data_IF_349995473552
#
_entry.id   IF_349995473552
#
_cell.length_a   1.000
_cell.length_b   1.000
_cell.length_c   1.000
_cell.angle_alpha   90.00
_cell.angle_beta   90.00
_cell.angle_gamma   90.00
#
_symmetry.space_group_name_H-M   'P 1'
#
loop_
_entity.id
_entity.type
_entity.pdbx_description
1 polymer ?
#
# COMPACT_ATOMS: atom_id res chain seq x y z
N UNK A 1 13.94 -10.08 1.49
CA UNK A 1 14.48 -9.60 2.74
C UNK A 1 12.83 -7.99 3.19
N UNK A 2 13.59 -7.81 4.68
CA UNK A 2 12.51 -6.59 5.18
C UNK A 2 13.75 -5.89 5.87
N UNK A 3 13.04 -4.70 6.51
CA UNK A 3 13.80 -3.13 6.60
C UNK A 3 12.85 -2.24 7.43
N UNK A 4 13.29 -1.53 7.63
CA UNK A 4 12.51 0.14 8.12
C UNK A 4 12.94 1.22 7.23
N UNK A 5 12.11 1.71 6.26
CA UNK A 5 12.17 2.83 5.70
C UNK A 5 12.24 4.23 6.39
N UNK A 6 13.64 5.13 5.88
CA UNK A 6 13.96 6.16 6.77
C UNK A 6 12.57 7.08 6.87
N UNK A 7 12.07 7.49 7.95
CA UNK A 7 11.03 7.91 7.97
C UNK A 7 11.24 9.53 8.08
N UNK A 8 11.95 10.35 7.32
CA UNK A 8 12.44 11.59 7.15
C UNK A 8 11.33 12.53 6.63
N UNK A 9 11.23 13.41 8.25
CA UNK A 9 10.04 14.17 7.57
C UNK A 9 10.63 15.84 7.45
N UNK A 10 11.64 16.18 7.69
CA UNK A 10 12.42 17.61 7.30
C UNK A 10 12.36 17.73 9.14
N UNK A 11 12.98 19.25 8.81
CA UNK A 11 12.96 19.79 10.58
C UNK A 11 12.22 20.22 11.46
N UNK A 12 11.10 20.49 10.62
CA UNK A 12 9.79 20.58 10.99
C UNK A 12 8.43 19.68 11.14
N UNK A 13 8.79 18.64 10.50
CA UNK A 13 8.14 17.45 10.33
C UNK A 13 8.13 15.99 11.48
N UNK A 14 6.59 15.61 11.31
CA UNK A 14 6.66 14.13 12.71
C UNK A 14 7.62 13.13 12.02
N UNK A 15 8.18 12.49 12.54
CA UNK A 15 9.20 11.63 12.13
C UNK A 15 7.82 10.33 12.15
N UNK A 16 8.05 9.29 10.95
CA UNK A 16 7.57 8.01 10.89
C UNK A 16 8.28 7.06 10.66
N UNK A 17 7.96 5.65 11.32
CA UNK A 17 8.38 4.64 10.57
C UNK A 17 7.15 3.85 10.05
N UNK A 18 8.08 3.50 8.68
CA UNK A 18 7.36 2.45 8.26
C UNK A 18 8.09 0.92 7.47
N UNK A 19 7.81 -0.14 7.98
CA UNK A 19 7.94 -1.43 7.87
C UNK A 19 7.87 -1.96 6.47
N UNK A 20 8.71 -2.56 5.60
CA UNK A 20 8.41 -2.82 4.34
C UNK A 20 9.26 -4.21 4.29
N UNK A 21 8.42 -5.09 3.43
CA UNK A 21 9.11 -6.11 2.63
C UNK A 21 9.32 -6.04 1.34
N UNK A 22 10.01 -6.99 0.57
CA UNK A 22 10.19 -7.21 -0.74
C UNK A 22 9.15 -7.86 -1.13
N UNK A 23 8.05 -7.98 -1.22
CA UNK A 23 6.75 -8.33 -2.07
C UNK A 23 5.55 -7.72 -1.46
N UNK A 24 4.82 -7.69 -2.51
CA UNK A 24 3.34 -6.97 -3.17
C UNK A 24 3.74 -6.06 -3.18
N UNK A 25 2.95 -4.58 -2.25
CA UNK A 25 3.28 -3.32 -2.67
C UNK A 25 4.46 -2.83 -1.58
N UNK A 26 5.12 -3.78 -0.68
CA UNK A 26 6.23 -2.99 0.04
C UNK A 26 6.13 -3.02 1.45
N UNK A 27 4.91 -2.13 1.99
CA UNK A 27 4.60 -1.56 3.25
C UNK A 27 4.04 -2.54 3.78
N UNK A 28 3.70 -3.12 4.75
CA UNK A 28 3.84 -3.87 5.98
C UNK A 28 2.50 -2.98 6.96
N UNK A 29 3.73 -2.40 7.77
CA UNK A 29 2.98 -1.25 8.66
C UNK A 29 4.04 -0.15 8.71
N UNK A 30 3.05 0.60 9.34
CA UNK A 30 3.58 2.06 9.31
C UNK A 30 2.86 2.98 10.45
N UNK A 31 3.94 4.13 11.09
CA UNK A 31 2.99 4.80 12.78
C UNK A 31 4.31 5.51 12.86
N UNK A 32 3.88 6.38 14.06
CA UNK A 32 4.65 7.44 15.29
C UNK A 32 5.21 6.40 15.93
N UNK A 33 6.02 6.76 16.93
CA UNK A 33 6.61 6.77 17.78
C UNK A 33 7.26 4.96 17.79
N UNK A 34 6.38 4.49 18.28
CA UNK A 34 6.45 2.89 18.65
C UNK A 34 4.62 2.07 18.02
N UNK A 35 5.37 1.07 18.17
CA UNK A 35 4.07 -0.03 17.14
C UNK A 35 2.65 0.13 18.07
N UNK A 36 2.49 0.71 19.21
CA UNK A 36 1.33 1.05 19.97
C UNK A 36 0.51 1.97 19.00
N UNK A 37 1.51 2.85 17.82
CA UNK A 37 0.43 3.73 17.15
C UNK A 37 1.02 3.74 16.09
N UNK A 38 0.64 2.72 15.22
CA UNK A 38 0.49 1.77 14.17
C UNK A 38 -0.82 2.62 13.55
N UNK A 39 -1.18 2.49 12.10
CA UNK A 39 -2.35 2.77 11.30
C UNK A 39 -2.38 1.15 10.70
N UNK A 40 -1.66 0.47 10.63
CA UNK A 40 -1.61 -0.94 10.16
C UNK A 40 -0.90 -1.60 11.16
N UNK A 41 -1.46 -2.94 11.65
CA UNK A 41 -0.91 -3.78 12.86
C UNK A 41 0.26 -4.57 12.58
N UNK A 42 1.31 -3.72 13.49
CA UNK A 42 2.63 -4.42 13.14
C UNK A 42 3.15 -6.34 13.50
N UNK A 43 3.41 -6.62 12.47
CA UNK A 43 3.99 -7.98 12.54
C UNK A 43 5.45 -8.63 12.35
N UNK A 44 6.01 -9.52 12.62
CA UNK A 44 6.81 -9.98 12.95
C UNK A 44 7.17 -10.43 11.18
N UNK A 45 8.55 -9.93 10.91
CA UNK A 45 8.87 -10.08 9.32
C UNK A 45 7.91 -11.31 8.62
N UNK A 46 8.02 -12.38 9.03
CA UNK A 46 8.12 -13.98 8.48
C UNK A 46 6.25 -13.81 8.33
N UNK A 47 5.56 -13.39 9.00
CA UNK A 47 3.70 -13.02 9.31
C UNK A 47 3.48 -11.95 8.12
N UNK A 48 4.82 -10.69 8.33
CA UNK A 48 4.83 -9.98 7.20
C UNK A 48 4.66 -10.16 5.64
N UNK A 49 5.52 -11.29 5.31
CA UNK A 49 5.97 -11.63 4.21
C UNK A 49 4.66 -12.79 3.71
N UNK A 50 3.95 -13.20 4.33
CA UNK A 50 2.72 -14.26 4.09
C UNK A 50 1.27 -13.05 3.60
N UNK A 51 1.06 -12.08 5.00
CA UNK A 51 -0.01 -11.24 4.77
C UNK A 51 0.04 -9.93 3.72
N UNK A 52 1.52 -9.35 3.57
CA UNK A 52 1.37 -8.30 2.79
C UNK A 52 0.71 -8.06 1.34
N UNK A 53 0.44 -9.21 0.73
CA UNK A 53 -0.70 -9.13 -0.27
C UNK A 53 -2.04 -9.27 -0.01
N UNK A 54 -2.63 -8.97 1.06
CA UNK A 54 -4.17 -9.41 1.57
C UNK A 54 -3.92 -8.25 2.49
N UNK A 55 -3.22 -7.89 3.40
CA UNK A 55 -3.48 -6.75 4.75
C UNK A 55 -2.45 -5.42 3.95
N UNK A 56 -1.47 -5.55 3.31
CA UNK A 56 -0.88 -3.80 2.57
C UNK A 56 -1.56 -3.28 1.88
N UNK A 57 -1.01 -2.32 1.39
CA UNK A 57 -1.82 -1.69 -0.13
C UNK A 57 -1.79 -2.31 -1.18
N UNK A 58 -3.10 -2.43 -1.90
CA UNK A 58 -3.42 -2.95 -2.59
C UNK A 58 -4.18 -1.85 -3.83
N UNK A 59 -3.46 -2.60 -5.49
CA UNK A 59 -4.19 -1.29 -6.34
C UNK A 59 -5.37 -2.33 -7.25
N UNK A 60 -6.21 -2.34 -7.67
CA UNK A 60 -6.50 -2.96 -8.93
C UNK A 60 -7.07 -2.40 -9.70
N UNK A 61 -7.14 -2.59 -11.17
CA UNK A 61 -6.72 -2.40 -12.24
C UNK A 61 -7.85 -3.29 -13.40
N UNK A 62 -9.06 -2.32 -13.81
CA UNK A 62 -9.83 -3.23 -14.80
C UNK A 62 -9.43 -2.24 -16.22
N UNK A 63 -8.50 -2.57 -16.86
CA UNK A 63 -8.47 -2.47 -18.33
C UNK A 63 -9.06 -2.93 -19.35
N UNK A 64 -9.70 -1.96 -20.34
CA UNK A 64 -10.60 -2.43 -21.66
C UNK A 64 -9.79 -1.42 -22.78
N UNK A 65 -9.38 -2.88 -23.44
CA UNK A 65 -8.88 -2.78 -24.63
C UNK A 65 -9.42 -3.24 -25.81
N UNK A 66 -9.65 -2.52 -26.58
CA UNK A 66 -10.46 -2.90 -28.21
C UNK A 66 -12.14 -3.59 -27.28
N UNK A 67 -12.13 -4.88 -27.50
CA UNK A 67 -13.22 -5.57 -27.11
C UNK A 67 -13.12 -6.60 -26.02
N UNK A 68 -11.74 -6.26 -25.43
CA UNK A 68 -11.39 -7.51 -23.91
C UNK A 68 -11.23 -6.34 -22.58
N UNK A 69 -11.68 -6.61 -21.36
CA UNK A 69 -11.47 -6.53 -20.22
C UNK A 69 -10.61 -7.30 -19.48
N UNK A 70 -9.94 -7.04 -19.00
CA UNK A 70 -8.70 -7.69 -18.03
C UNK A 70 -8.96 -6.63 -16.55
N UNK A 71 -9.03 -7.58 -15.94
CA UNK A 71 -8.66 -7.29 -14.81
C UNK A 71 -7.44 -7.94 -13.98
N UNK A 72 -7.23 -6.55 -13.15
CA UNK A 72 -5.30 -7.30 -12.97
C UNK A 72 -4.89 -6.44 -11.84
N UNK A 73 -4.06 -7.49 -11.01
CA UNK A 73 -3.79 -6.64 -9.42
C UNK A 73 -1.93 -6.64 -9.65
N UNK A 74 -1.21 -5.61 -9.52
CA UNK A 74 0.02 -5.38 -10.27
C UNK A 74 0.82 -5.64 -8.87
N UNK A 75 2.05 -6.38 -8.64
CA UNK A 75 2.78 -7.06 -7.65
C UNK A 75 2.24 -8.18 -6.99
N UNK A 76 1.58 -8.39 -8.16
CA UNK A 76 0.89 -9.84 -7.39
C UNK A 76 2.80 -10.90 -7.64
N UNK A 77 2.84 -12.11 -6.62
CA UNK A 77 4.35 -12.85 -6.91
C UNK A 77 3.66 -13.91 -8.24
N UNK A 78 3.02 -13.81 -8.93
CA UNK A 78 3.05 -14.27 -10.37
C UNK A 78 4.52 -15.08 -10.77
N UNK A 79 5.32 -15.80 -10.43
CA UNK A 79 6.34 -16.58 -10.79
C UNK A 79 6.11 -17.07 -12.37
N UNK A 80 5.00 -17.40 -13.22
CA UNK A 80 4.89 -17.79 -14.18
C UNK A 80 5.02 -16.91 -15.62
N UNK A 81 5.44 -15.95 -15.23
CA UNK A 81 5.08 -15.17 -16.39
C UNK A 81 6.59 -13.77 -16.36
N UNK A 82 8.08 -14.36 -16.33
CA UNK A 82 9.32 -13.49 -15.65
C UNK A 82 10.33 -12.73 -17.00
N UNK A 83 9.15 -13.50 -17.84
CA UNK A 83 9.72 -12.97 -19.72
C UNK A 83 9.16 -11.70 -19.92
N UNK A 84 7.93 -11.34 -19.25
CA UNK A 84 7.12 -10.29 -19.91
C UNK A 84 6.72 -9.07 -18.47
N UNK A 85 6.76 -9.70 -17.39
CA UNK A 85 6.38 -9.23 -16.33
C UNK A 85 7.85 -8.80 -15.14
N UNK A 86 8.17 -7.63 -15.39
CA UNK A 86 9.16 -6.84 -15.00
C UNK A 86 9.57 -6.45 -13.54
N UNK A 87 9.39 -6.55 -12.26
CA UNK A 87 9.03 -5.99 -11.27
C UNK A 87 10.71 -5.37 -10.71
N UNK A 88 10.88 -4.36 -9.94
CA UNK A 88 11.61 -3.73 -9.36
C UNK A 88 11.28 -3.10 -7.99
N UNK A 89 12.17 -2.76 -6.78
CA UNK A 89 12.16 -2.02 -5.48
C UNK A 89 13.37 -1.01 -6.00
N UNK A 90 12.92 0.11 -5.29
CA UNK A 90 13.95 0.76 -5.29
C UNK A 90 13.98 1.79 -4.28
N UNK A 91 15.21 1.70 -3.00
CA UNK A 91 15.14 2.34 -1.62
C UNK A 91 16.25 2.99 -2.25
N UNK A 92 15.42 4.18 -1.69
CA UNK A 92 16.13 5.55 -1.66
C UNK A 92 16.54 6.02 -0.37
N UNK A 93 16.74 7.05 -0.29
CA UNK A 93 17.30 7.82 1.60
C UNK A 93 16.19 8.29 2.19
N UNK A 94 15.27 8.63 1.14
CA UNK A 94 13.86 9.35 1.42
C UNK A 94 12.43 9.02 0.41
N UNK A 95 12.56 8.27 0.29
CA UNK A 95 11.88 7.46 -0.91
C UNK A 95 11.81 5.56 -1.22
N UNK A 96 11.17 4.80 -1.01
CA UNK A 96 10.71 3.72 -1.39
C UNK A 96 9.70 3.89 -3.11
N UNK A 97 10.52 3.57 -3.83
CA UNK A 97 9.72 3.29 -5.00
C UNK A 97 9.59 1.53 -5.86
N UNK A 98 8.29 1.30 -6.25
CA UNK A 98 8.26 0.06 -6.79
C UNK A 98 7.48 0.42 -8.15
N UNK A 99 8.09 -0.27 -8.67
CA UNK A 99 7.67 -0.26 -10.46
C UNK A 99 7.34 -2.05 -11.12
N UNK A 100 6.46 -2.08 -11.73
CA UNK A 100 5.98 -2.90 -12.53
C UNK A 100 5.89 -2.80 -14.11
N UNK A 101 6.42 -3.74 -15.05
CA UNK A 101 6.64 -3.60 -16.01
C UNK A 101 5.39 -4.87 -16.73
N UNK A 102 4.53 -4.55 -17.13
CA UNK A 102 3.65 -6.45 -17.62
C UNK A 102 3.44 -5.96 -19.31
N UNK A 103 4.41 -6.29 -19.97
CA UNK A 103 4.62 -6.49 -21.84
C UNK A 103 3.01 -6.86 -22.29
N UNK A 104 2.44 -8.14 -21.53
CA UNK A 104 1.42 -8.36 -22.20
C UNK A 104 0.08 -7.72 -22.08
N UNK A 105 0.05 -6.94 -21.12
CA UNK A 105 -1.03 -5.81 -21.11
C UNK A 105 -0.59 -4.39 -21.82
N UNK A 106 0.60 -4.56 -21.89
CA UNK A 106 1.10 -2.56 -21.85
C UNK A 106 0.90 -1.83 -21.33
N UNK A 107 1.15 -1.63 -20.03
CA UNK A 107 0.92 -1.16 -18.60
C UNK A 107 2.36 -1.64 -18.37
N UNK A 108 2.76 0.32 -17.34
CA UNK A 108 3.95 0.50 -16.60
C UNK A 108 3.20 1.22 -15.03
N UNK A 109 3.33 0.21 -13.60
CA UNK A 109 2.96 0.95 -12.62
C UNK A 109 3.84 1.02 -12.26
N UNK A 110 3.79 2.79 -11.37
CA UNK A 110 5.07 2.73 -10.60
C UNK A 110 4.66 3.48 -9.08
N UNK A 111 4.65 2.67 -7.72
CA UNK A 111 4.08 3.14 -6.81
C UNK A 111 5.32 3.95 -6.24
N UNK A 112 4.90 4.64 -5.49
CA UNK A 112 6.24 5.64 -4.41
C UNK A 112 5.67 5.84 -3.20
N UNK A 113 6.64 5.71 -2.13
CA UNK A 113 6.03 5.81 -1.11
C UNK A 113 6.97 6.92 -0.25
N UNK A 114 6.71 7.89 0.28
CA UNK A 114 7.73 8.98 1.35
C UNK A 114 6.52 9.67 2.30
N UNK A 115 7.38 10.13 3.06
CA UNK A 115 6.99 10.69 4.36
C UNK A 115 6.89 11.94 4.25
N UNK A 116 6.08 12.71 4.74
CA UNK A 116 5.44 14.25 4.41
C UNK A 116 6.18 15.04 5.08
N UNK A 117 7.39 15.99 4.72
CA UNK A 117 8.19 16.78 4.89
C UNK A 117 7.28 18.34 5.28
N UNK A 118 8.22 18.69 6.72
CA UNK A 118 7.67 20.26 7.14
C UNK A 118 6.49 20.02 7.43
N UNK A 119 5.55 19.42 7.87
CA UNK A 119 4.48 19.50 8.20
C UNK A 119 4.00 19.37 9.51
N UNK A 120 3.06 19.80 10.17
CA UNK A 120 2.55 19.82 11.82
C UNK A 120 1.84 18.24 11.88
N UNK A 121 1.62 17.63 11.03
CA UNK A 121 0.90 16.37 10.75
C UNK A 121 2.10 15.15 10.15
N UNK A 122 2.05 14.04 11.35
CA UNK A 122 2.76 12.76 10.51
C UNK A 122 1.87 12.29 9.37
N UNK A 123 1.96 11.95 8.31
CA UNK A 123 1.44 11.28 7.00
C UNK A 123 2.76 10.67 6.33
N UNK A 124 2.65 8.84 5.57
CA UNK A 124 2.95 8.62 5.01
C UNK A 124 2.05 8.73 3.43
N UNK A 125 2.88 9.47 2.70
CA UNK A 125 2.29 9.40 0.94
C UNK A 125 2.39 8.45 0.44
N UNK A 126 1.57 8.00 -0.63
CA UNK A 126 1.70 7.27 -1.37
C UNK A 126 1.14 7.77 -2.72
N UNK A 127 2.04 7.15 -3.82
CA UNK A 127 1.44 7.97 -5.20
C UNK A 127 1.97 6.87 -6.28
N UNK A 128 0.20 6.50 -6.82
CA UNK A 128 0.70 5.46 -7.72
C UNK A 128 0.38 6.03 -9.13
N UNK A 129 1.35 5.75 -10.04
CA UNK A 129 1.26 6.20 -11.44
C UNK A 129 1.16 4.93 -12.36
N UNK A 130 0.22 5.00 -13.35
CA UNK A 130 -0.27 3.93 -14.47
C UNK A 130 -0.14 4.44 -15.89
N UNK A 131 1.20 3.72 -16.48
CA UNK A 131 1.49 4.59 -17.46
C UNK A 131 1.06 3.64 -18.89
N UNK A 132 0.58 4.03 -19.79
CA UNK A 132 0.31 3.37 -21.32
C UNK A 132 1.74 3.16 -22.05
N UNK A 133 2.33 2.19 -21.65
CA UNK A 133 3.27 1.72 -22.93
C UNK A 133 2.99 1.18 -24.30
N UNK A 134 1.79 1.36 -25.05
CA UNK A 134 1.36 0.56 -25.55
C UNK A 134 1.01 2.30 -26.90
N UNK A 135 1.33 1.89 -28.28
CA UNK A 135 0.77 2.89 -29.53
C UNK A 135 -0.85 3.09 -29.56
N UNK A 136 -1.79 2.39 -28.81
CA UNK A 136 -3.30 2.37 -28.82
C UNK A 136 -4.18 2.82 -27.70
N UNK A 137 -4.74 3.85 -27.87
CA UNK A 137 -5.57 3.91 -26.40
C UNK A 137 -6.19 2.51 -25.60
N UNK A 138 -6.19 2.82 -24.22
CA UNK A 138 -6.59 1.97 -23.63
C UNK A 138 -7.37 2.66 -22.20
N UNK A 139 -8.34 2.48 -21.80
CA UNK A 139 -9.56 2.58 -20.74
C UNK A 139 -9.06 2.28 -19.58
N UNK A 140 -8.91 2.93 -18.52
CA UNK A 140 -8.50 1.79 -16.98
C UNK A 140 -9.45 2.59 -16.29
N UNK A 141 -9.72 1.42 -15.05
CA UNK A 141 -10.66 1.91 -14.15
C UNK A 141 -9.78 1.32 -12.70
N UNK A 142 -9.58 2.43 -11.81
CA UNK A 142 -8.86 2.07 -10.75
C UNK A 142 -9.32 2.05 -9.76
N UNK A 143 -9.21 0.81 -8.92
CA UNK A 143 -9.39 0.62 -6.92
C UNK A 143 -8.05 0.77 -6.55
N UNK A 144 -7.56 1.29 -5.63
CA UNK A 144 -6.69 1.40 -4.81
C UNK A 144 -6.47 1.92 -3.50
N UNK A 145 -6.22 1.58 -2.25
CA UNK A 145 -6.16 1.80 -1.00
C UNK A 145 -5.30 0.29 -0.44
N UNK A 146 -6.04 0.34 0.99
CA UNK A 146 -5.38 -0.32 1.90
C UNK A 146 -6.61 -1.37 2.87
N UNK A 147 -6.64 -2.20 2.84
CA UNK A 147 -7.89 -3.22 3.27
C UNK A 147 -8.41 -3.05 4.54
N UNK A 148 -7.53 -2.89 5.68
CA UNK A 148 -7.69 -2.53 6.64
C UNK A 148 -6.74 -1.37 7.56
N UNK A 149 -7.52 -0.43 8.61
CA UNK A 149 -6.12 0.24 9.36
C UNK A 149 -6.79 0.21 10.77
N UNK A 150 -6.19 0.40 11.28
CA UNK A 150 -6.32 0.24 12.44
C UNK A 150 -6.29 1.77 13.83
N UNK A 151 -7.86 1.66 14.52
CA UNK A 151 -7.67 3.43 14.79
C UNK A 151 -7.20 3.21 15.71
N UNK A 152 -6.63 4.88 16.40
CA UNK A 152 -6.05 5.43 16.93
C UNK A 152 -6.23 5.36 18.42
N UNK A 153 -5.18 4.51 19.38
CA UNK A 153 -4.81 3.70 20.21
C UNK A 153 -5.14 2.34 20.42
N UNK A 154 -5.30 1.89 19.48
CA UNK A 154 -5.24 0.69 19.57
C UNK A 154 -4.04 -0.12 18.86
N UNK A 155 -3.27 -0.18 20.76
CA UNK A 155 -2.31 -0.78 21.09
C UNK A 155 -2.05 -2.17 21.22
N UNK A 156 -0.63 -2.85 21.32
CA UNK A 156 -0.86 -4.34 21.51
C UNK A 156 -1.74 -5.54 21.68
N UNK A 157 -2.06 -4.37 23.47
CA UNK A 157 -3.37 -5.63 24.06
C UNK A 157 -4.25 -5.34 23.59
N UNK A 158 -5.11 -4.39 22.99
CA UNK A 158 -6.12 -3.88 22.69
C UNK A 158 -6.22 -5.14 21.38
N UNK A 159 -5.49 -5.09 20.52
CA UNK A 159 -5.28 -6.19 19.68
C UNK A 159 -5.50 -7.16 20.07
N UNK A 160 -4.60 -8.08 20.87
CA UNK A 160 -4.23 -9.55 21.11
C UNK A 160 -5.60 -10.02 22.03
N UNK A 161 -6.39 -9.27 22.61
CA UNK A 161 -7.64 -9.46 23.83
C UNK A 161 -8.41 -9.21 23.45
N UNK A 162 -8.62 -7.88 22.93
CA UNK A 162 -9.70 -7.40 22.64
C UNK A 162 -10.23 -7.00 21.37
N UNK A 163 -9.54 -7.66 20.27
CA UNK A 163 -9.93 -7.47 18.60
C UNK A 163 -11.05 -7.75 18.33
N UNK A 164 -11.98 -8.48 18.94
CA UNK A 164 -13.13 -9.04 18.39
C UNK A 164 -14.18 -8.05 18.91
N UNK A 165 -14.36 -7.82 20.29
CA UNK A 165 -15.03 -6.67 21.11
C UNK A 165 -14.81 -5.49 20.49
N UNK A 166 -13.58 -5.14 19.57
CA UNK A 166 -13.23 -3.82 18.87
C UNK A 166 -14.39 -4.01 17.64
N UNK A 167 -13.30 -5.21 17.19
CA UNK A 167 -14.28 -5.16 15.75
C UNK A 167 -16.14 -5.41 15.92
N UNK A 168 -16.70 -5.68 16.66
CA UNK A 168 -18.02 -5.69 17.07
C UNK A 168 -18.31 -4.12 17.03
N UNK A 169 -17.71 -3.36 17.67
CA UNK A 169 -18.45 -2.06 18.20
C UNK A 169 -17.71 -1.33 17.08
N UNK A 170 -16.72 -1.33 16.02
CA UNK A 170 -16.55 -0.67 14.92
C UNK A 170 -17.57 -0.03 14.35
N UNK A 171 -18.15 0.83 13.21
CA UNK A 171 -19.15 1.07 12.44
C UNK A 171 -18.69 2.34 11.15
N UNK A 172 -19.25 1.95 10.01
CA UNK A 172 -18.82 2.83 9.39
C UNK A 172 -20.37 3.27 9.29
N UNK A 173 -20.64 4.73 9.25
CA UNK A 173 -20.93 5.50 8.54
C UNK A 173 -21.17 5.93 7.73
N UNK A 174 -22.62 7.12 6.92
CA UNK A 174 -22.48 7.55 5.96
C UNK A 174 -21.94 6.12 4.57
N UNK A 175 -22.30 5.10 4.82
CA UNK A 175 -21.40 4.36 3.55
C UNK A 175 -22.29 4.49 2.15
N UNK A 176 -23.56 4.68 2.22
CA UNK A 176 -24.38 4.57 0.99
C UNK A 176 -25.06 6.37 0.73
N UNK A 177 -24.41 6.98 1.86
CA UNK A 177 -24.66 8.56 0.95
C UNK A 177 -23.79 8.80 0.47
N UNK A 178 -23.67 10.35 -0.08
CA UNK A 178 -22.84 11.05 -1.13
C UNK A 178 -21.74 11.38 -0.03
N UNK A 179 -21.99 11.55 0.85
CA UNK A 179 -20.94 11.94 2.15
C UNK A 179 -19.59 11.09 2.20
N UNK A 180 -18.50 11.81 2.59
CA UNK A 180 -17.16 10.91 3.10
C UNK A 180 -17.87 9.55 4.36
N UNK A 181 -17.22 9.02 3.83
CA UNK A 181 -17.80 7.37 4.91
C UNK A 181 -17.03 7.83 6.42
N UNK A 182 -16.83 8.16 8.11
CA UNK A 182 -16.48 8.03 9.18
C UNK A 182 -16.53 6.94 10.07
#
# INVERSE_FOLDING_TARGET
FSSFFPGIAGLKGIPMWAFYVNRGQGICSFGIKNKNYSIMEFYPANVSYSVVNTFGFRTFLKIKKSNKTICYEPFLNNSADTENIKQTMKILPYELILEEINKNIGIKITVKYFTLPNQPVAGLMRSVTVENITNSDISVEVADGIPKILPYYMNTYAQKFMSTTIQAWATVDNFEKTGVPF
#
